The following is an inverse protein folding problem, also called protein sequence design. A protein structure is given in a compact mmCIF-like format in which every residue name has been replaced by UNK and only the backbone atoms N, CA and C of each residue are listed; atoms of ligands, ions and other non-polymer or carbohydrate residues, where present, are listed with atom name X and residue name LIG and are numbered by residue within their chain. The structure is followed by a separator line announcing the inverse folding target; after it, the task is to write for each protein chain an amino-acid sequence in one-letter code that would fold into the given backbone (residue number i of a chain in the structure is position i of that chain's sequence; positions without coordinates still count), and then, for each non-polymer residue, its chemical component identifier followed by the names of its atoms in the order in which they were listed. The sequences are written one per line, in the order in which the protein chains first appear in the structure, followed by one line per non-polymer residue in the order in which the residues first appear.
data_IF_286300109125
#
_entry.id   IF_286300109125
#
_cell.length_a   1.000
_cell.length_b   1.000
_cell.length_c   1.000
_cell.angle_alpha   90.00
_cell.angle_beta   90.00
_cell.angle_gamma   90.00
#
_symmetry.space_group_name_H-M   'P 1'
#
loop_
_entity.id
_entity.type
_entity.pdbx_description
1 polymer ?
#
# COMPACT_ATOMS: atom_id res chain seq x y z
N UNK A 1 -31.91 15.33 -1.85
CA UNK A 1 -31.31 16.18 -1.99
C UNK A 1 -30.84 16.78 -0.87
N UNK A 2 -31.40 17.11 0.83
CA UNK A 2 -30.97 17.76 1.75
C UNK A 2 -30.19 16.78 2.47
N UNK A 3 -30.44 15.77 2.42
CA UNK A 3 -30.07 14.31 3.78
C UNK A 3 -28.35 13.82 2.67
N UNK A 4 -28.39 14.01 1.42
CA UNK A 4 -26.55 13.94 1.02
C UNK A 4 -26.27 14.82 1.14
N UNK A 5 -26.09 16.14 1.39
CA UNK A 5 -25.76 17.59 1.66
C UNK A 5 -25.13 17.36 3.39
N UNK A 6 -26.05 16.88 3.81
CA UNK A 6 -25.83 17.17 5.26
C UNK A 6 -25.00 15.71 5.48
N UNK A 7 -25.21 14.85 4.76
CA UNK A 7 -23.58 13.62 5.12
C UNK A 7 -22.81 13.95 4.46
N UNK A 8 -22.39 14.64 3.68
CA UNK A 8 -21.08 15.36 3.31
C UNK A 8 -20.79 16.19 4.02
N UNK A 9 -21.43 17.34 4.46
CA UNK A 9 -21.00 17.92 5.94
C UNK A 9 -20.61 17.45 7.21
N UNK A 10 -21.17 16.48 7.60
CA UNK A 10 -21.26 16.03 8.39
C UNK A 10 -19.76 15.12 8.51
N UNK A 11 -19.44 14.23 7.16
CA UNK A 11 -17.88 13.88 7.00
C UNK A 11 -17.04 14.48 6.68
N UNK A 12 -17.59 16.18 7.00
CA UNK A 12 -16.53 17.22 6.60
C UNK A 12 -15.79 17.40 5.53
N UNK A 13 -16.55 16.96 4.21
CA UNK A 13 -16.59 16.87 2.62
C UNK A 13 -17.09 17.90 2.29
N UNK A 14 -16.02 18.82 0.84
CA UNK A 14 -16.65 19.35 0.73
C UNK A 14 -18.21 19.31 -0.28
N UNK A 15 -18.68 20.31 -0.43
CA UNK A 15 -19.90 19.79 -1.32
C UNK A 15 -19.89 20.75 -2.71
N UNK A 16 -20.07 19.83 -3.60
CA UNK A 16 -20.67 20.33 -4.91
C UNK A 16 -20.66 19.71 -6.31
N UNK A 17 -21.81 20.04 -6.63
CA UNK A 17 -22.56 19.30 -7.56
C UNK A 17 -22.18 19.45 -9.29
N UNK A 18 -21.63 20.19 -9.81
CA UNK A 18 -20.61 20.34 -11.13
C UNK A 18 -19.27 20.52 -10.93
N UNK A 19 -19.22 20.63 -12.64
CA UNK A 19 -17.50 20.80 -12.07
C UNK A 19 -17.22 22.27 -12.10
N UNK A 20 -17.93 23.33 -12.47
CA UNK A 20 -17.56 24.85 -11.98
C UNK A 20 -16.78 25.13 -10.35
N UNK A 21 -18.14 24.12 -9.49
CA UNK A 21 -17.96 24.45 -8.05
C UNK A 21 -16.69 23.94 -7.52
N UNK A 22 -16.59 22.49 -8.47
CA UNK A 22 -14.90 21.71 -8.15
C UNK A 22 -13.84 22.46 -8.71
N UNK A 23 -14.16 22.83 -9.85
CA UNK A 23 -12.61 23.80 -10.51
C UNK A 23 -12.61 25.10 -9.46
N UNK A 24 -13.55 25.45 -8.72
CA UNK A 24 -13.61 27.05 -7.67
C UNK A 24 -12.69 26.19 -6.31
N UNK A 25 -13.42 25.00 -6.06
CA UNK A 25 -13.19 24.87 -5.07
C UNK A 25 -11.12 24.61 -4.86
N UNK A 26 -11.10 23.90 -6.23
CA UNK A 26 -9.58 23.15 -6.29
C UNK A 26 -8.74 24.63 -6.89
N UNK A 27 -9.34 25.73 -7.26
CA UNK A 27 -8.49 26.87 -7.71
C UNK A 27 -7.78 26.21 -9.34
N UNK A 28 -8.75 25.82 -9.89
CA UNK A 28 -7.73 25.96 -11.39
C UNK A 28 -9.57 25.78 -12.63
N UNK A 29 -8.76 26.62 -13.62
CA UNK A 29 -10.07 27.03 -14.84
C UNK A 29 -11.01 25.94 -15.37
N UNK A 30 -12.21 26.22 -15.24
CA UNK A 30 -13.06 25.39 -15.21
C UNK A 30 -13.40 24.68 -16.69
N UNK A 31 -12.90 25.76 -17.90
CA UNK A 31 -12.62 24.89 -18.88
C UNK A 31 -11.69 23.98 -19.34
N UNK A 32 -10.49 24.32 -18.42
CA UNK A 32 -9.17 23.23 -18.38
C UNK A 32 -9.79 21.99 -17.23
N UNK A 33 -10.13 22.04 -16.56
CA UNK A 33 -11.02 20.84 -15.21
C UNK A 33 -12.19 20.19 -16.19
N UNK A 34 -13.05 20.87 -17.48
CA UNK A 34 -13.79 20.13 -18.27
C UNK A 34 -12.75 19.42 -19.09
N UNK A 35 -12.05 19.54 -19.65
CA UNK A 35 -11.29 18.59 -20.48
C UNK A 35 -10.36 17.33 -19.74
N UNK A 36 -9.63 17.96 -18.68
CA UNK A 36 -9.29 16.77 -17.99
C UNK A 36 -10.12 15.63 -17.73
N UNK A 37 -11.98 16.59 -17.08
CA UNK A 37 -12.26 15.09 -16.98
C UNK A 37 -12.99 14.88 -18.21
N UNK A 38 -13.07 14.84 -19.32
CA UNK A 38 -13.45 14.54 -20.51
C UNK A 38 -12.43 13.52 -20.60
N UNK A 39 -11.40 13.62 -21.12
CA UNK A 39 -9.93 13.36 -21.69
C UNK A 39 -9.14 12.87 -20.58
N UNK A 40 -9.12 12.54 -19.65
CA UNK A 40 -8.54 12.30 -18.44
C UNK A 40 -7.31 10.89 -19.50
N UNK A 41 -7.67 10.36 -19.73
CA UNK A 41 -7.01 8.96 -20.11
C UNK A 41 -5.96 9.60 -21.11
N UNK A 42 -5.71 10.71 -22.03
CA UNK A 42 -4.57 11.40 -22.29
C UNK A 42 -3.79 11.99 -21.75
N UNK A 43 -4.16 11.95 -20.27
CA UNK A 43 -3.35 12.27 -19.55
C UNK A 43 -2.53 11.84 -18.67
N UNK A 44 -2.35 10.39 -19.34
CA UNK A 44 -1.77 9.32 -18.89
C UNK A 44 -0.57 8.82 -19.53
N UNK A 45 0.63 8.41 -19.42
CA UNK A 45 1.61 7.98 -19.36
C UNK A 45 1.97 6.82 -19.05
N UNK A 46 2.16 5.78 -19.56
CA UNK A 46 2.43 4.25 -19.54
C UNK A 46 3.75 3.99 -19.89
N UNK A 47 3.98 3.25 -19.24
CA UNK A 47 5.65 2.09 -19.06
C UNK A 47 5.77 1.45 -18.05
N UNK A 48 6.54 0.79 -18.49
CA UNK A 48 7.19 -1.23 -18.07
C UNK A 48 8.36 -0.82 -16.94
N UNK A 49 8.37 -1.06 -15.42
CA UNK A 49 9.01 -1.63 -14.34
C UNK A 49 9.21 -2.99 -14.13
N UNK A 50 10.90 -3.52 -14.08
CA UNK A 50 11.22 -5.12 -13.77
C UNK A 50 10.15 -5.27 -12.29
N UNK A 51 9.93 -6.35 -12.18
CA UNK A 51 9.21 -6.87 -10.55
C UNK A 51 10.28 -7.46 -10.48
N UNK A 52 10.55 -7.68 -8.51
CA UNK A 52 11.66 -8.27 -8.23
C UNK A 52 11.78 -9.41 -8.36
N UNK A 53 10.65 -9.99 -8.37
CA UNK A 53 10.92 -11.51 -8.85
C UNK A 53 11.15 -11.86 -10.54
N UNK A 54 10.16 -11.52 -11.19
CA UNK A 54 9.81 -12.00 -12.92
C UNK A 54 9.32 -10.75 -13.41
N UNK A 55 9.62 -10.90 -14.71
CA UNK A 55 8.21 -9.60 -15.45
C UNK A 55 8.40 -8.64 -15.31
N UNK A 56 7.12 -7.76 -15.56
CA UNK A 56 6.83 -6.53 -15.74
C UNK A 56 5.85 -5.93 -15.13
N UNK A 57 5.82 -4.93 -14.30
CA UNK A 57 4.44 -4.22 -14.42
C UNK A 57 4.40 -3.02 -14.90
N UNK A 58 3.25 -2.99 -15.45
CA UNK A 58 2.51 -1.99 -16.56
C UNK A 58 2.38 -0.67 -14.89
N UNK A 59 3.18 0.55 -15.44
CA UNK A 59 2.64 1.77 -14.40
C UNK A 59 1.93 2.91 -15.00
N UNK A 60 0.57 2.96 -14.83
CA UNK A 60 0.30 4.59 -15.51
C UNK A 60 0.15 5.83 -14.89
N UNK A 61 1.18 6.37 -15.43
CA UNK A 61 1.52 7.66 -14.39
C UNK A 61 0.65 8.60 -14.92
N UNK A 62 -0.31 9.62 -14.03
CA UNK A 62 -0.78 10.43 -14.60
C UNK A 62 0.07 11.87 -14.50
N UNK A 63 -0.63 12.73 -15.69
CA UNK A 63 0.31 14.20 -15.49
C UNK A 63 0.57 15.02 -14.60
N UNK A 64 1.02 15.69 -14.37
CA UNK A 64 1.51 16.67 -13.47
C UNK A 64 0.27 17.54 -12.52
N UNK A 65 -0.94 17.71 -13.78
CA UNK A 65 -2.49 18.08 -13.31
C UNK A 65 -2.81 17.44 -12.98
N UNK A 66 -3.06 16.48 -13.06
CA UNK A 66 -4.12 15.75 -12.83
C UNK A 66 -3.67 14.74 -11.39
N UNK A 67 -2.10 14.78 -10.95
CA UNK A 67 -1.81 14.28 -9.89
C UNK A 67 -2.23 15.29 -9.03
N UNK A 68 -2.21 16.78 -9.21
CA UNK A 68 -2.68 18.00 -8.41
C UNK A 68 -4.17 18.11 -7.97
N UNK A 69 -4.55 17.85 -8.94
CA UNK A 69 -6.14 17.35 -8.35
C UNK A 69 -6.42 15.94 -7.86
N UNK A 70 -5.88 14.91 -7.98
CA UNK A 70 -5.78 13.73 -7.40
C UNK A 70 -5.45 14.07 -5.68
N UNK A 71 -4.44 14.27 -5.81
CA UNK A 71 -3.65 14.85 -4.55
C UNK A 71 -4.47 15.89 -3.56
N UNK A 72 -5.43 17.13 -4.42
CA UNK A 72 -6.57 17.85 -3.75
C UNK A 72 -7.45 16.45 -3.38
N UNK A 73 -8.22 15.85 -4.19
CA UNK A 73 -8.95 15.30 -3.74
C UNK A 73 -8.76 14.00 -2.73
N UNK A 74 -7.34 13.24 -2.57
CA UNK A 74 -6.68 12.72 -1.72
C UNK A 74 -6.99 13.25 -0.17
N UNK A 75 -6.45 14.45 0.11
CA UNK A 75 -6.22 15.54 1.32
C UNK A 75 -7.60 15.86 1.76
N UNK A 76 -8.63 16.66 0.77
CA UNK A 76 -9.87 17.26 1.18
C UNK A 76 -10.92 16.06 1.02
N UNK A 77 -10.89 14.88 0.73
CA UNK A 77 -11.92 13.46 0.44
C UNK A 77 -11.58 12.50 1.46
N UNK A 78 -10.14 11.39 0.49
CA UNK A 78 -10.40 10.93 0.91
C UNK A 78 -9.14 10.55 2.27
N UNK A 79 -8.54 11.36 2.84
CA UNK A 79 -7.79 11.09 3.60
C UNK A 79 -8.76 11.55 5.06
N UNK A 80 -9.83 12.13 4.81
CA UNK A 80 -11.10 12.44 5.91
C UNK A 80 -12.13 10.82 6.60
N UNK A 81 -12.05 10.07 5.24
CA UNK A 81 -12.08 8.65 5.81
C UNK A 81 -11.66 7.74 6.07
N UNK A 82 -12.36 6.92 7.42
CA UNK A 82 -11.86 6.26 7.91
C UNK A 82 -12.04 4.55 6.85
N UNK A 83 -10.80 3.75 6.57
CA UNK A 83 -10.36 2.21 6.41
C UNK A 83 -10.99 1.75 6.83
N UNK A 84 -10.61 0.20 6.85
CA UNK A 84 -10.76 -0.94 7.54
C UNK A 84 -10.07 -1.04 8.41
N UNK A 85 -10.38 -0.92 9.58
CA UNK A 85 -9.08 -1.35 10.65
C UNK A 85 -7.82 -2.64 10.68
N UNK A 86 -8.59 -3.67 9.60
CA UNK A 86 -7.81 -4.56 9.50
C UNK A 86 -6.62 -4.35 7.86
N UNK A 87 -7.17 -2.90 7.49
CA UNK A 87 -5.86 -2.83 6.54
C UNK A 87 -4.95 -2.23 7.03
N UNK A 88 -4.08 -2.28 6.70
CA UNK A 88 -2.63 -1.58 6.93
C UNK A 88 -1.58 -0.88 6.14
N UNK A 89 -2.04 -1.02 4.26
CA UNK A 89 -0.93 -0.54 3.62
C UNK A 89 -1.39 0.93 3.26
N UNK A 90 -0.93 1.58 3.00
CA UNK A 90 -1.16 3.37 2.30
C UNK A 90 -1.94 3.68 3.08
N UNK A 91 -1.87 3.57 4.54
CA UNK A 91 -2.44 4.57 5.48
C UNK A 91 -1.52 5.38 6.75
N UNK A 92 -2.28 6.78 6.34
CA UNK A 92 -1.27 7.45 6.64
C UNK A 92 -1.06 7.11 8.47
N UNK A 93 0.38 7.32 8.69
CA UNK A 93 0.68 7.21 10.14
C UNK A 93 0.66 5.64 10.37
N UNK A 94 0.04 4.78 9.81
CA UNK A 94 0.81 2.96 9.55
C UNK A 94 2.07 3.36 8.94
N UNK A 95 3.35 2.26 9.68
CA UNK A 95 4.31 1.57 9.42
C UNK A 95 4.19 0.21 9.31
N UNK A 96 5.00 -0.09 8.50
CA UNK A 96 5.09 -1.50 7.73
C UNK A 96 4.99 -2.54 9.09
N UNK A 97 5.39 -2.12 10.50
CA UNK A 97 5.56 -3.20 11.09
C UNK A 97 3.99 -3.50 11.69
N UNK A 98 3.18 -2.43 11.82
CA UNK A 98 1.98 -2.44 12.14
C UNK A 98 0.91 -3.69 11.47
N UNK A 99 1.62 -4.32 10.48
CA UNK A 99 0.78 -5.16 9.34
C UNK A 99 1.56 -6.52 9.98
N UNK A 100 2.80 -6.64 10.50
CA UNK A 100 3.24 -7.27 10.82
C UNK A 100 3.14 -8.10 12.35
N UNK A 101 2.92 -6.76 13.30
CA UNK A 101 2.95 -7.20 14.73
C UNK A 101 1.58 -8.07 15.27
N UNK A 102 0.81 -7.89 15.00
CA UNK A 102 -0.41 -8.49 15.16
C UNK A 102 0.14 -10.01 15.18
N UNK A 103 0.43 -10.58 14.07
CA UNK A 103 0.67 -11.75 14.20
C UNK A 103 1.95 -12.80 14.78
N UNK A 104 2.84 -11.53 15.23
CA UNK A 104 4.22 -11.95 15.98
C UNK A 104 4.45 -13.16 16.61
N UNK A 105 3.34 -13.48 17.43
CA UNK A 105 2.95 -14.44 18.62
C UNK A 105 2.19 -15.69 17.96
N UNK A 106 1.73 -15.80 16.70
CA UNK A 106 1.19 -16.72 15.82
C UNK A 106 2.47 -17.54 14.97
N UNK A 107 2.58 -18.95 15.38
CA UNK A 107 3.75 -19.85 14.24
C UNK A 107 3.48 -20.21 12.95
N UNK A 108 1.91 -20.22 12.84
CA UNK A 108 1.25 -20.51 11.32
C UNK A 108 0.68 -19.58 10.83
N UNK A 109 1.46 -19.50 9.15
CA UNK A 109 0.69 -17.79 8.59
C UNK A 109 0.41 -18.74 6.89
N UNK A 110 -0.67 -18.28 6.80
CA UNK A 110 -1.67 -18.15 5.69
C UNK A 110 -1.39 -16.69 4.38
N UNK A 111 -0.77 -16.60 3.38
CA UNK A 111 -0.72 -15.59 3.01
C UNK A 111 -1.15 -15.62 1.41
N UNK A 112 -2.40 -14.60 0.81
CA UNK A 112 -3.05 -15.06 -0.28
C UNK A 112 -2.95 -13.25 -1.06
N UNK A 113 -2.76 -13.33 -2.02
CA UNK A 113 -2.50 -11.94 -2.82
C UNK A 113 -3.32 -11.86 -3.80
N UNK A 114 -3.70 -10.91 -3.94
CA UNK A 114 -4.81 -10.21 -5.33
C UNK A 114 -4.55 -10.28 -6.52
N UNK A 115 -4.73 -10.72 -7.63
CA UNK A 115 -4.63 -10.52 -8.70
C UNK A 115 -4.95 -9.56 -9.43
N UNK A 116 -3.85 -8.79 -9.93
CA UNK A 116 -4.20 -7.30 -10.80
C UNK A 116 -5.14 -6.09 -9.99
N UNK A 117 -4.69 -6.23 -8.66
CA UNK A 117 -5.54 -5.17 -7.33
C UNK A 117 -6.19 -4.41 -7.94
N UNK A 118 -5.56 -3.16 -8.55
CA UNK A 118 -5.42 -1.91 -8.77
C UNK A 118 -6.63 -1.84 -10.39
N UNK A 119 -6.23 -2.52 -11.42
CA UNK A 119 -7.28 -2.65 -12.36
C UNK A 119 -8.32 -3.40 -12.16
N UNK A 120 -8.51 -4.48 -11.43
CA UNK A 120 -9.67 -5.12 -10.75
C UNK A 120 -11.32 -4.01 -9.89
N UNK A 121 -10.23 -3.05 -9.44
CA UNK A 121 -11.30 -1.88 -8.96
C UNK A 121 -11.76 -1.37 -10.10
N UNK A 122 -12.88 -1.68 -10.90
CA UNK A 122 -13.52 -0.75 -11.91
C UNK A 122 -14.10 0.04 -11.40
N UNK A 123 -14.18 0.75 -12.20
CA UNK A 123 -14.94 2.55 -12.31
C UNK A 123 -15.99 2.72 -11.22
N UNK A 124 -16.66 1.75 -11.52
CA UNK A 124 -17.92 1.52 -11.20
C UNK A 124 -18.79 1.46 -9.73
N UNK A 125 -16.93 0.99 -9.22
CA UNK A 125 -17.21 0.50 -7.72
C UNK A 125 -16.39 2.21 -7.21
N UNK A 126 -15.64 2.71 -7.52
CA UNK A 126 -15.06 3.95 -7.48
C UNK A 126 -16.51 4.95 -7.58
N UNK A 127 -17.40 5.15 -8.52
CA UNK A 127 -18.43 6.19 -8.50
C UNK A 127 -19.62 5.92 -7.77
N UNK A 128 -19.78 4.16 -7.59
CA UNK A 128 -20.62 3.79 -6.37
C UNK A 128 -20.03 4.50 -4.74
N UNK A 129 -18.96 4.47 -4.81
CA UNK A 129 -17.72 4.60 -3.14
C UNK A 129 -18.66 6.16 -2.89
N UNK A 130 -17.98 7.20 -4.14
CA UNK A 130 -18.60 8.10 -4.26
C UNK A 130 -20.45 8.68 -3.99
N UNK A 131 -21.24 8.22 -5.01
CA UNK A 131 -22.66 8.31 -4.27
C UNK A 131 -22.99 8.01 -2.93
N UNK A 132 -22.45 6.95 -2.27
CA UNK A 132 -22.84 6.43 -1.02
C UNK A 132 -22.26 7.36 0.11
N UNK A 133 -21.23 8.65 -0.60
CA UNK A 133 -20.74 9.54 0.64
C UNK A 133 -21.33 10.49 0.48
N UNK A 134 -22.41 10.46 -0.50
CA UNK A 134 -23.65 11.89 -0.87
C UNK A 134 -23.33 12.36 -1.67
N UNK A 135 -22.25 12.53 -2.91
CA UNK A 135 -22.02 12.99 -3.77
C UNK A 135 -23.21 12.83 -5.17
N UNK A 136 -23.63 14.22 -5.71
CA UNK A 136 -24.40 14.04 -6.87
C UNK A 136 -24.37 12.81 -7.84
N UNK A 137 -24.67 12.72 -9.01
CA UNK A 137 -24.54 11.93 -10.13
C UNK A 137 -23.15 12.23 -10.79
N UNK A 138 -23.32 13.94 -11.11
CA UNK A 138 -22.45 14.53 -11.67
C UNK A 138 -21.16 14.70 -11.42
N UNK A 139 -21.10 15.02 -9.99
CA UNK A 139 -19.96 14.97 -8.81
C UNK A 139 -18.86 13.67 -8.84
N UNK A 140 -20.08 12.84 -8.45
CA UNK A 140 -19.51 10.97 -8.10
C UNK A 140 -18.88 11.02 -10.04
N UNK A 141 -19.64 10.93 -10.76
CA UNK A 141 -18.85 10.79 -12.14
C UNK A 141 -17.01 11.61 -12.49
N UNK A 142 -17.63 12.90 -12.12
CA UNK A 142 -16.16 13.91 -12.67
C UNK A 142 -15.53 13.43 -11.74
N UNK A 143 -15.58 13.19 -10.30
CA UNK A 143 -14.20 12.70 -9.34
C UNK A 143 -13.94 10.89 -10.08
N UNK A 144 -15.05 10.08 -10.24
CA UNK A 144 -14.46 8.82 -10.82
C UNK A 144 -13.92 8.96 -12.33
N UNK A 145 -13.66 9.95 -13.00
CA UNK A 145 -13.20 9.87 -13.81
C UNK A 145 -11.70 10.88 -13.85
N UNK A 146 -11.57 11.18 -12.68
CA UNK A 146 -9.99 12.38 -12.22
C UNK A 146 -9.52 11.04 -11.19
N UNK A 147 -9.96 9.94 -10.66
CA UNK A 147 -9.43 8.92 -10.28
C UNK A 147 -9.12 7.05 -11.01
N UNK A 148 -9.62 7.11 -11.78
CA UNK A 148 -9.56 5.95 -12.90
C UNK A 148 -8.65 6.73 -14.84
N UNK A 149 -8.08 4.81 -14.59
CA UNK A 149 -7.74 4.86 -16.25
C UNK A 149 -8.02 3.65 -16.82
N UNK A 150 -8.80 3.93 -18.02
CA UNK A 150 -9.31 2.37 -19.01
C UNK A 150 -10.14 1.93 -18.27
N UNK A 151 -11.22 2.77 -17.34
CA UNK A 151 -12.26 1.84 -16.40
C UNK A 151 -12.07 0.96 -15.18
N UNK A 152 -10.48 1.17 -14.83
CA UNK A 152 -9.91 1.01 -13.04
C UNK A 152 -9.56 1.85 -12.96
N UNK A 153 -8.59 1.63 -11.18
CA UNK A 153 -7.46 2.57 -10.90
C UNK A 153 -6.61 2.07 -11.38
N UNK A 154 -5.67 3.24 -11.70
CA UNK A 154 -4.52 3.25 -11.88
C UNK A 154 -3.27 2.67 -11.14
N UNK A 155 -2.27 2.10 -11.48
CA UNK A 155 -0.78 1.43 -10.87
C UNK A 155 -0.14 3.13 -11.22
N UNK A 156 -0.04 3.93 -10.17
CA UNK A 156 0.93 5.15 -10.48
C UNK A 156 -0.34 6.41 -10.06
N UNK A 157 -1.52 6.05 -9.52
CA UNK A 157 -2.89 7.58 -9.45
C UNK A 157 -2.50 7.86 -7.78
N UNK A 158 -2.10 8.98 -7.87
CA UNK A 158 -1.93 9.28 -6.22
C UNK A 158 -3.24 9.01 -5.31
N UNK A 159 -4.85 9.43 -5.71
CA UNK A 159 -5.81 8.72 -5.03
C UNK A 159 -6.10 6.86 -5.01
N UNK A 160 -5.38 6.07 -6.04
CA UNK A 160 -5.61 4.46 -6.11
C UNK A 160 -5.31 4.11 -4.95
N UNK A 161 -3.99 4.49 -3.94
CA UNK A 161 -3.76 3.67 -2.43
C UNK A 161 -5.16 3.65 -1.89
N UNK A 162 -5.69 5.12 -1.74
CA UNK A 162 -6.58 5.34 -0.53
C UNK A 162 -8.27 4.63 -1.36
N UNK A 163 -8.39 5.10 -2.18
CA UNK A 163 -9.29 4.47 -3.17
C UNK A 163 -10.02 2.72 -2.78
N UNK A 164 -8.41 2.04 -2.93
CA UNK A 164 -8.99 0.64 -2.99
C UNK A 164 -8.98 0.61 -1.50
N UNK A 165 -8.49 1.14 -0.35
CA UNK A 165 -8.74 0.80 0.78
C UNK A 165 -10.46 0.65 1.15
N UNK A 166 -11.05 2.17 1.00
CA UNK A 166 -12.31 2.16 0.93
C UNK A 166 -12.76 1.13 0.43
N UNK A 167 -12.64 0.42 -0.76
CA UNK A 167 -13.57 -0.16 -1.62
C UNK A 167 -13.19 -1.74 -1.19
N UNK A 168 -11.91 -1.87 -0.60
CA UNK A 168 -12.07 -3.33 0.27
C UNK A 168 -12.47 -3.22 1.64
N UNK A 169 -13.34 -2.31 2.00
CA UNK A 169 -13.95 -2.12 3.50
C UNK A 169 -15.01 -3.96 3.47
N UNK A 170 -15.39 -4.06 2.69
CA UNK A 170 -16.76 -5.09 2.87
C UNK A 170 -15.78 -6.49 2.46
N UNK A 171 -14.90 -6.58 2.07
CA UNK A 171 -14.11 -8.25 1.72
C UNK A 171 -13.08 -7.76 3.55
N UNK A 172 -12.43 -7.07 3.79
CA UNK A 172 -12.67 -6.84 4.94
C UNK A 172 -13.02 -7.06 6.26
N UNK A 173 -14.26 -6.61 6.16
CA UNK A 173 -15.40 -7.32 7.44
C UNK A 173 -15.65 -8.48 6.81
N UNK A 174 -15.56 -9.09 5.54
CA UNK A 174 -16.04 -11.10 5.94
C UNK A 174 -14.58 -11.53 6.34
N UNK A 175 -13.57 -10.80 5.90
CA UNK A 175 -12.51 -11.76 6.31
C UNK A 175 -12.00 -11.57 7.77
N UNK A 176 -12.30 -10.31 8.43
CA UNK A 176 -11.86 -10.34 9.58
C UNK A 176 -12.73 -10.69 10.29
N UNK A 177 -14.14 -11.15 10.16
CA UNK A 177 -15.72 -11.68 10.58
C UNK A 177 -14.75 -13.22 10.91
N UNK A 178 -14.59 -13.49 9.96
CA UNK A 178 -13.93 -15.20 9.63
C UNK A 178 -12.66 -15.68 10.82
N UNK A 179 -11.52 -14.77 10.64
CA UNK A 179 -10.71 -14.78 11.67
C UNK A 179 -11.03 -14.94 12.84
N UNK A 180 -11.86 -13.87 13.55
CA UNK A 180 -12.67 -13.71 14.46
C UNK A 180 -12.95 -14.93 15.14
N UNK A 181 -14.26 -15.53 14.35
CA UNK A 181 -14.65 -16.82 14.68
C UNK A 181 -13.69 -18.10 14.81
N UNK A 182 -12.41 -17.95 14.54
CA UNK A 182 -11.57 -18.74 13.88
C UNK A 182 -10.62 -19.16 14.71
N UNK A 183 -10.22 -17.65 15.89
CA UNK A 183 -9.52 -17.65 16.64
C UNK A 183 -8.16 -17.11 15.80
N UNK A 184 -8.14 -16.35 14.60
CA UNK A 184 -7.03 -16.49 13.95
C UNK A 184 -6.40 -14.67 13.90
N UNK A 185 -5.49 -14.39 13.71
CA UNK A 185 -5.19 -12.69 13.61
C UNK A 185 -5.32 -12.52 12.07
N UNK A 186 -6.11 -11.40 11.32
CA UNK A 186 -6.02 -11.04 9.44
C UNK A 186 -5.53 -9.85 10.10
N UNK A 187 -4.42 -9.23 8.77
CA UNK A 187 -4.42 -8.34 8.48
C UNK A 187 -4.32 -8.02 6.83
N UNK A 188 -4.54 -6.71 6.27
CA UNK A 188 -4.53 -6.68 4.83
C UNK A 188 -3.63 -5.31 4.59
N UNK A 189 -2.20 -5.87 3.70
CA UNK A 189 -1.64 -4.74 3.07
C UNK A 189 -1.57 -4.76 1.81
N UNK A 190 -2.43 -3.60 1.21
CA UNK A 190 -2.93 -3.68 -0.21
C UNK A 190 -3.72 -4.66 -0.57
N UNK A 191 -2.27 -5.71 -2.01
CA UNK A 191 -3.24 -6.36 -2.21
C UNK A 191 -2.78 -7.91 -1.51
N UNK A 192 -1.67 -8.11 -0.67
CA UNK A 192 -1.38 -9.13 0.51
C UNK A 192 -2.14 -9.16 1.38
N UNK A 193 -2.84 -10.30 1.72
CA UNK A 193 -3.47 -10.57 2.70
C UNK A 193 -2.95 -12.11 4.09
N UNK A 194 -3.00 -11.36 5.10
CA UNK A 194 -2.40 -12.37 5.70
C UNK A 194 -3.30 -13.15 7.04
N UNK A 195 -2.98 -14.25 7.13
CA UNK A 195 -3.69 -14.62 8.37
C UNK A 195 -2.32 -15.34 8.89
N UNK A 196 -2.59 -15.00 10.39
CA UNK A 196 -1.75 -16.53 11.11
C UNK A 196 -2.68 -16.99 12.38
N UNK A 197 -2.40 -17.89 13.27
CA UNK A 197 -2.69 -18.63 14.19
C UNK A 197 -1.40 -20.14 14.56
N UNK A 198 -1.84 -20.18 15.93
CA UNK A 198 -0.79 -21.26 16.35
C UNK A 198 -1.28 -23.04 16.23
N UNK A 199 -2.91 -22.72 15.24
CA UNK A 199 -3.34 -24.34 14.72
C UNK A 199 -2.98 -23.89 13.16
N UNK A 200 -1.96 -25.01 12.89
CA UNK A 200 -1.90 -25.22 11.39
C UNK A 200 -2.99 -25.52 10.64
N UNK A 201 -3.82 -26.45 10.93
CA UNK A 201 -4.96 -27.25 10.69
C UNK A 201 -6.15 -26.15 10.36
N UNK A 202 -6.35 -25.14 11.54
CA UNK A 202 -7.39 -23.92 11.27
C UNK A 202 -7.05 -23.30 9.60
N UNK A 203 -5.81 -23.41 9.27
CA UNK A 203 -5.46 -22.48 8.40
C UNK A 203 -5.84 -23.41 6.99
N UNK A 204 -5.50 -24.54 7.01
CA UNK A 204 -6.17 -25.03 5.58
C UNK A 204 -7.74 -25.08 5.84
N UNK A 205 -8.51 -25.26 6.64
CA UNK A 205 -10.05 -25.18 6.91
C UNK A 205 -10.21 -24.01 6.49
N UNK A 206 -9.60 -22.85 6.21
CA UNK A 206 -10.59 -21.49 6.23
C UNK A 206 -9.81 -20.99 4.73
N UNK A 207 -8.86 -21.81 4.02
CA UNK A 207 -8.37 -21.03 2.31
C UNK A 207 -9.29 -21.20 1.65
N UNK A 208 -10.55 -22.29 1.52
CA UNK A 208 -11.49 -22.50 0.86
C UNK A 208 -12.10 -21.25 0.77
N UNK A 209 -12.53 -20.75 2.18
CA UNK A 209 -14.15 -19.48 2.39
C UNK A 209 -12.88 -18.55 2.47
N UNK A 210 -11.84 -18.27 2.75
CA UNK A 210 -11.24 -17.12 2.02
C UNK A 210 -11.08 -16.97 0.72
N UNK A 211 -10.87 -17.71 -0.07
CA UNK A 211 -10.98 -17.65 -1.53
C UNK A 211 -12.42 -17.14 -2.28
N UNK A 212 -13.57 -18.11 -1.36
CA UNK A 212 -14.77 -17.74 -2.15
C UNK A 212 -15.19 -16.25 -1.35
N UNK A 213 -14.92 -15.84 -0.22
CA UNK A 213 -14.91 -14.30 0.58
C UNK A 213 -14.06 -13.54 -0.32
N UNK A 214 -13.09 -14.04 -1.16
CA UNK A 214 -12.01 -12.82 -2.36
C UNK A 214 -13.29 -12.61 -3.64
N UNK A 215 -13.65 -13.70 -4.37
CA UNK A 215 -14.62 -13.95 -5.33
C UNK A 215 -15.66 -13.76 -5.39
N UNK A 216 -16.40 -13.72 -4.40
CA UNK A 216 -17.82 -12.55 -4.12
C UNK A 216 -17.67 -11.48 -3.81
N UNK A 217 -16.82 -11.09 -3.59
CA UNK A 217 -15.72 -9.46 -2.98
C UNK A 217 -15.48 -8.81 -5.13
N UNK A 218 -15.82 -9.64 -5.47
CA UNK A 218 -15.26 -9.58 -7.14
C UNK A 218 -13.47 -9.14 -7.41
N UNK A 219 -13.14 -9.63 -6.65
CA UNK A 219 -11.21 -10.07 -6.64
C UNK A 219 -11.27 -11.33 -6.62
N UNK A 220 -9.58 -11.49 -7.47
CA UNK A 220 -9.61 -12.89 -7.88
C UNK A 220 -7.78 -13.43 -7.13
N UNK A 221 -7.84 -14.26 -6.37
CA UNK A 221 -6.80 -14.49 -5.22
C UNK A 221 -5.56 -15.53 -6.53
N UNK A 222 -4.43 -14.80 -6.37
CA UNK A 222 -3.31 -15.07 -6.93
C UNK A 222 -3.18 -16.37 -6.46
N UNK A 223 -3.18 -17.19 -7.56
CA UNK A 223 -2.97 -18.93 -6.76
C UNK A 223 -1.28 -19.51 -6.85
N UNK A 224 -0.80 -18.90 -7.62
CA UNK A 224 0.82 -18.81 -7.34
C UNK A 224 1.32 -18.49 -6.60
N UNK A 225 0.37 -17.38 -5.97
CA UNK A 225 1.41 -16.57 -4.70
C UNK A 225 0.75 -16.45 -3.48
N UNK A 226 0.07 -17.90 -3.23
CA UNK A 226 -0.66 -18.85 -2.43
C UNK A 226 0.12 -19.27 -1.53
N UNK A 227 0.55 -19.11 -0.22
CA UNK A 227 1.96 -19.51 1.07
C UNK A 227 1.05 -20.21 2.06
N UNK A 228 1.41 -21.49 2.24
CA UNK A 228 0.96 -21.59 3.87
C UNK A 228 2.34 -22.29 4.48
N UNK A 229 2.55 -21.03 5.71
CA UNK A 229 3.83 -21.26 6.34
C UNK A 229 4.08 -21.53 7.90
N UNK A 230 4.68 -22.73 8.11
CA UNK A 230 5.01 -23.33 9.53
C UNK A 230 6.42 -22.89 10.25
N UNK A 231 6.83 -23.07 11.56
CA UNK A 231 8.26 -22.61 11.99
C UNK A 231 9.59 -22.86 11.29
N UNK A 232 9.23 -24.23 10.44
CA UNK A 232 10.50 -24.60 9.59
C UNK A 232 10.82 -24.25 8.85
N UNK A 233 9.84 -22.97 8.24
CA UNK A 233 10.00 -22.26 6.81
C UNK A 233 10.60 -20.69 7.57
N UNK A 234 10.90 -20.14 7.08
CA UNK A 234 11.40 -18.65 7.44
C UNK A 234 10.13 -18.12 6.46
N UNK A 235 9.21 -17.27 7.53
CA UNK A 235 8.11 -16.65 7.36
C UNK A 235 8.51 -14.85 7.44
N UNK A 236 8.14 -14.85 6.05
CA UNK A 236 8.06 -13.63 5.35
C UNK A 236 6.90 -12.79 4.79
N UNK A 237 6.45 -11.83 5.41
CA UNK A 237 5.41 -10.65 5.88
C UNK A 237 5.84 -9.59 5.00
N UNK A 238 5.44 -9.07 4.47
CA UNK A 238 5.62 -7.40 3.39
C UNK A 238 6.72 -7.32 3.39
N UNK A 239 7.83 -8.01 3.18
CA UNK A 239 9.43 -8.01 3.17
C UNK A 239 9.95 -8.24 4.58
N UNK A 240 9.38 -7.91 5.81
CA UNK A 240 10.02 -8.49 6.94
C UNK A 240 9.68 -9.87 7.56
N UNK A 241 10.57 -10.24 8.32
CA UNK A 241 10.66 -11.53 8.37
C UNK A 241 10.79 -11.95 10.03
N UNK A 242 10.02 -12.92 10.24
CA UNK A 242 9.31 -13.27 11.53
C UNK A 242 11.26 -13.78 12.09
N UNK A 243 11.03 -13.58 13.57
CA UNK A 243 12.20 -14.24 14.87
C UNK A 243 11.98 -14.82 14.55
N UNK A 244 12.75 -16.03 15.19
CA UNK A 244 12.75 -17.61 15.53
C UNK A 244 12.45 -17.24 17.08
N UNK A 245 14.06 -16.80 18.05
CA UNK A 245 14.14 -16.61 19.08
C UNK A 245 12.92 -16.29 19.90
N UNK A 246 12.36 -14.58 19.43
CA UNK A 246 11.28 -13.65 19.61
C UNK A 246 10.20 -13.58 19.12
N UNK A 247 9.29 -12.93 19.67
CA UNK A 247 7.95 -12.65 18.87
C UNK A 247 7.84 -11.20 18.00
N UNK A 248 8.90 -11.10 17.25
CA UNK A 248 9.14 -9.79 16.43
C UNK A 248 9.40 -10.52 14.99
N UNK A 249 9.17 -9.29 14.56
CA UNK A 249 9.62 -9.08 13.23
C UNK A 249 10.40 -7.90 12.78
N UNK A 250 11.43 -8.66 11.79
CA UNK A 250 12.80 -7.62 11.53
C UNK A 250 13.39 -7.71 10.13
N UNK A 251 14.23 -7.35 9.91
CA UNK A 251 14.38 -7.11 8.42
C UNK A 251 14.87 -8.37 8.06
N UNK A 252 16.29 -9.21 9.08
CA UNK A 252 16.66 -10.76 8.80
C UNK A 252 17.89 -10.61 8.55
N UNK A 253 18.22 -11.66 8.73
CA UNK A 253 19.71 -12.19 8.77
C UNK A 253 20.99 -11.65 7.57
N UNK A 254 20.33 -12.26 6.69
CA UNK A 254 20.24 -12.02 4.95
C UNK A 254 20.53 -10.53 4.90
N UNK A 255 19.16 -9.70 5.20
CA UNK A 255 19.21 -8.23 4.76
C UNK A 255 20.29 -7.76 5.40
N UNK A 256 20.47 -7.99 6.50
CA UNK A 256 21.83 -7.37 7.90
C UNK A 256 22.85 -7.54 7.08
N UNK A 257 23.69 -8.42 6.52
CA UNK A 257 24.98 -8.92 5.90
C UNK A 257 25.22 -7.94 4.74
N UNK A 258 23.76 -8.16 3.68
CA UNK A 258 24.18 -7.44 2.70
C UNK A 258 24.01 -5.98 2.73
N UNK A 259 23.89 -5.13 3.78
CA UNK A 259 23.51 -4.03 4.30
C UNK A 259 25.49 -3.75 4.35
N UNK A 260 25.71 -4.55 5.33
CA UNK A 260 26.70 -4.35 5.78
C UNK A 260 28.54 -4.15 5.14
N UNK A 261 27.75 -5.28 4.02
CA UNK A 261 28.53 -5.39 2.82
C UNK A 261 29.11 -4.54 1.99
N UNK A 262 27.76 -3.53 2.09
CA UNK A 262 27.61 -2.55 1.30
C UNK A 262 28.37 -1.06 1.76
N UNK A 263 28.13 -1.07 3.18
CA UNK A 263 28.53 0.13 4.18
C UNK A 263 30.33 0.03 3.61
N UNK A 264 30.93 -1.42 3.75
CA UNK A 264 31.98 -1.63 3.50
C UNK A 264 32.69 -1.02 2.49
N UNK A 265 32.01 -1.86 1.81
CA UNK A 265 32.71 -1.27 0.20
C UNK A 265 32.68 0.18 -0.06
N UNK A 266 31.78 0.67 0.06
CA UNK A 266 31.07 2.15 0.04
C UNK A 266 32.95 3.06 0.34
N UNK A 267 32.93 2.70 1.94
CA UNK A 267 33.85 3.86 2.71
C UNK A 267 35.75 3.32 2.47
N UNK A 268 35.24 2.08 2.43
CA UNK A 268 37.11 1.59 2.05
C UNK A 268 37.30 1.09 0.84
N UNK A 269 36.51 0.39 0.14
CA UNK A 269 36.74 0.32 -1.67
C UNK A 269 36.52 1.40 -2.45
N UNK A 270 35.86 2.68 -2.09
CA UNK A 270 35.48 3.31 -3.27
C UNK A 270 34.64 3.31 -4.15
N UNK A 271 33.87 2.22 -3.94
CA UNK A 271 33.07 1.66 -5.29
C UNK A 271 32.07 2.12 -5.04
N UNK A 272 31.66 2.89 -6.11
CA UNK A 272 30.45 3.66 -6.44
C UNK A 272 30.01 3.35 -7.67
N UNK A 273 28.58 2.72 -7.61
CA UNK A 273 28.27 2.07 -8.76
C UNK A 273 26.65 1.31 -8.75
N UNK A 274 25.68 1.08 -9.33
CA UNK A 274 24.26 1.04 -9.17
C UNK A 274 23.88 -0.36 -8.79
N UNK A 275 25.20 -0.96 -7.85
CA UNK A 275 25.17 -1.91 -6.94
C UNK A 275 25.71 -1.71 -5.75
N UNK A 276 26.53 -0.26 -5.73
CA UNK A 276 26.87 0.66 -4.15
C UNK A 276 26.20 1.65 -4.02
N UNK A 277 25.20 1.87 -3.25
CA UNK A 277 24.19 3.08 -3.19
C UNK A 277 25.58 4.41 -2.54
N UNK A 278 25.10 5.39 -2.15
CA UNK A 278 25.72 6.37 -2.33
C UNK A 278 25.73 6.41 -0.61
N UNK A 279 26.28 7.41 0.22
CA UNK A 279 26.25 7.74 1.79
C UNK A 279 24.57 8.00 2.18
N UNK A 280 23.84 9.02 1.18
CA UNK A 280 22.22 9.46 1.47
C UNK A 280 21.61 8.10 1.35
N UNK A 281 21.80 7.36 0.41
CA UNK A 281 20.87 5.80 0.10
C UNK A 281 20.97 5.04 1.31
N UNK A 282 22.24 4.91 2.00
CA UNK A 282 22.84 4.38 3.59
C UNK A 282 21.79 5.07 4.54
N UNK A 283 21.70 6.14 4.22
CA UNK A 283 20.74 7.02 5.63
C UNK A 283 19.54 6.40 5.47
N UNK A 284 19.08 6.62 4.31
CA UNK A 284 17.97 6.16 4.17
C UNK A 284 17.40 4.85 4.25
N UNK A 285 18.55 3.95 4.33
CA UNK A 285 18.12 2.60 5.02
C UNK A 285 18.21 2.53 6.56
N UNK A 286 19.21 3.48 7.08
CA UNK A 286 18.95 3.56 9.04
C UNK A 286 17.93 4.21 9.16
N UNK A 287 17.35 5.19 8.70
CA UNK A 287 15.92 5.75 8.56
C UNK A 287 14.76 4.53 8.66
N UNK A 288 14.90 4.10 7.45
CA UNK A 288 13.73 2.44 7.45
C UNK A 288 14.31 1.67 8.41
N UNK A 289 15.30 1.33 9.26
CA UNK A 289 15.38 0.36 9.99
C UNK A 289 15.36 0.84 11.34
N UNK A 290 15.33 1.97 11.60
CA UNK A 290 14.75 2.96 13.14
C UNK A 290 13.49 2.67 12.96
N UNK A 291 12.79 2.50 11.95
CA UNK A 291 11.05 2.30 11.81
C UNK A 291 10.90 0.93 12.23
N UNK A 292 11.13 0.37 11.89
CA UNK A 292 11.22 -1.67 11.51
C UNK A 292 11.70 -1.99 12.36
N UNK A 293 13.38 -2.52 12.47
CA UNK A 293 14.14 -2.59 13.20
C UNK A 293 14.95 -1.90 14.26
N UNK A 294 14.28 -1.29 15.03
CA UNK A 294 15.46 -0.51 15.91
C UNK A 294 16.82 -1.20 16.62
N UNK A 295 16.70 -2.51 16.68
CA UNK A 295 17.94 -3.31 17.51
C UNK A 295 19.08 -3.44 16.32
N UNK A 296 18.41 -3.71 14.94
CA UNK A 296 19.47 -3.41 14.03
C UNK A 296 19.61 -2.11 13.63
N UNK A 297 18.96 -0.90 13.51
CA UNK A 297 19.14 0.22 13.53
C UNK A 297 20.08 0.46 13.93
N UNK A 298 20.26 0.57 15.90
CA UNK A 298 21.23 0.64 16.64
C UNK A 298 22.73 -0.08 16.16
N UNK A 299 22.83 -1.06 15.70
CA UNK A 299 23.66 -1.64 15.15
C UNK A 299 23.85 -1.57 14.34
N UNK A 300 23.46 -0.88 13.00
CA UNK A 300 24.13 -0.39 11.98
C UNK A 300 24.82 0.79 11.82
N UNK A 301 23.70 1.64 12.61
CA UNK A 301 24.34 2.89 12.98
C UNK A 301 25.81 3.13 13.86
N UNK A 302 25.97 2.50 14.81
CA UNK A 302 27.25 1.89 14.64
C UNK A 302 28.41 1.78 13.94
N UNK A 303 28.01 0.94 13.46
CA UNK A 303 29.19 0.10 12.44
C UNK A 303 29.42 1.51 11.81
N UNK A 304 28.57 2.04 10.85
CA UNK A 304 28.63 3.11 9.72
C UNK A 304 29.83 4.09 10.37
N UNK A 305 29.19 4.58 12.08
CA UNK A 305 30.15 5.39 12.42
C UNK A 305 31.59 5.32 12.64
N UNK A 306 31.56 4.25 13.56
CA UNK A 306 33.08 2.99 13.15
C UNK A 306 33.48 3.92 11.54
N UNK A 307 33.30 2.99 10.51
CA UNK A 307 33.77 3.21 9.12
C UNK A 307 33.98 4.33 8.65
N UNK A 308 33.00 5.38 8.93
CA UNK A 308 33.15 6.98 8.81
C UNK A 308 33.98 7.46 9.71
N UNK A 309 34.18 7.25 10.28
CA UNK A 309 35.43 7.72 11.66
C UNK A 309 36.87 7.38 11.00
N UNK A 310 37.22 6.06 10.47
CA UNK A 310 38.32 5.23 9.76
C UNK A 310 38.51 5.30 8.56
N UNK A 311 37.57 5.94 7.72
CA UNK A 311 38.12 6.18 6.35
C UNK A 311 37.34 7.08 5.58
N UNK A 312 36.61 7.60 6.51
CA UNK A 312 35.69 8.87 5.81
C UNK A 312 36.56 10.26 5.40
N UNK A 313 37.80 10.66 5.90
CA UNK A 313 39.12 11.17 5.30
C UNK A 313 39.93 10.85 3.94
N UNK A 314 38.95 9.67 3.57
CA UNK A 314 40.04 9.32 1.99
C UNK A 314 39.41 9.33 1.00
N UNK A 315 37.96 10.10 0.92
CA UNK A 315 37.09 10.01 -0.53
C UNK A 315 36.99 11.45 -0.93
N UNK A 316 37.85 12.54 -0.02
CA UNK A 316 37.35 14.01 -1.13
C UNK A 316 38.46 13.65 -2.55
#
# INVERSE_FOLDING_TARGET
MLENIQRLRLLGLPVFDNIENLAALIRVDSKRLTILVLQSERFYRTYRIPKRSSGWRKISSPSKEIKAIQAWILRNILDKLSPSAYATGYILRKRLVDNVNPHASNRFFLSVDIRDFFPMIGSWRIRRLFEVLGYSEMAAVTLTRLCTYFGGLPQGGVTSPALSNLVCLKVDRRLGGLASHRNMVFTRYADDITFSTNNRNALCRVLTLVFEIIRNEGFEPNLEKVRLLGPRTQCRITGLVKNSSEARFGIGKKKKIRMRAVMHNLLVKGRHDSTYPDGASIEGWLSFLKGVDPGSHEQMTRYWNTLKAKYGSKTR
#
